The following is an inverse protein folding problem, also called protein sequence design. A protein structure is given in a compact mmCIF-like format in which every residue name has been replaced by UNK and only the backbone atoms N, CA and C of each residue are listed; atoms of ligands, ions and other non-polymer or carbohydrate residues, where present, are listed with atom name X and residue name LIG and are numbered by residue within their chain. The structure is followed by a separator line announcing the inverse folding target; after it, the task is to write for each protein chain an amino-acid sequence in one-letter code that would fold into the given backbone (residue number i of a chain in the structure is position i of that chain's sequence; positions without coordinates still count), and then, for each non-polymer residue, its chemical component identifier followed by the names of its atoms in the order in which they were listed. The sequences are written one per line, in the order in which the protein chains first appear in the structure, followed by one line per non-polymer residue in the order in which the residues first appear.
data_IF_451542462354
#
_entry.id   IF_451542462354
#
_cell.length_a   1.000
_cell.length_b   1.000
_cell.length_c   1.000
_cell.angle_alpha   90.00
_cell.angle_beta   90.00
_cell.angle_gamma   90.00
#
_symmetry.space_group_name_H-M   'P 1'
#
loop_
_entity.id
_entity.type
_entity.pdbx_description
1 polymer ?
#
# COMPACT_ATOMS: atom_id res chain seq x y z
N UNK A 1 43.15 -48.10 -14.40
CA UNK A 1 42.78 -46.64 -15.37
C UNK A 1 41.39 -46.02 -14.08
N UNK A 2 41.82 -45.15 -13.15
CA UNK A 2 40.83 -44.68 -12.39
C UNK A 2 40.18 -43.31 -12.78
N UNK A 3 38.77 -43.64 -13.69
CA UNK A 3 38.51 -42.05 -14.05
C UNK A 3 37.68 -41.55 -12.99
N UNK A 4 38.18 -40.37 -13.14
CA UNK A 4 38.21 -39.14 -12.08
C UNK A 4 37.20 -38.33 -12.59
N UNK A 5 35.42 -38.26 -12.24
CA UNK A 5 34.44 -37.56 -12.69
C UNK A 5 34.58 -36.68 -11.91
N UNK A 6 34.61 -35.23 -12.12
CA UNK A 6 34.79 -33.95 -11.47
C UNK A 6 33.01 -33.44 -11.61
N UNK A 7 32.59 -33.64 -10.79
CA UNK A 7 31.30 -33.10 -10.48
C UNK A 7 31.58 -31.23 -10.24
N UNK A 8 31.38 -30.40 -11.36
CA UNK A 8 30.60 -29.34 -11.43
C UNK A 8 30.09 -29.20 -11.05
N UNK A 9 29.55 -28.21 -10.00
CA UNK A 9 28.51 -27.43 -8.85
C UNK A 9 27.83 -26.41 -9.79
N UNK A 10 27.13 -26.16 -10.46
CA UNK A 10 26.28 -25.00 -10.96
C UNK A 10 25.91 -24.10 -9.75
N UNK A 11 26.65 -22.82 -8.86
CA UNK A 11 25.67 -22.48 -8.33
C UNK A 11 24.84 -21.92 -8.42
N UNK A 12 23.97 -21.27 -8.87
CA UNK A 12 22.69 -20.83 -9.17
C UNK A 12 22.58 -19.38 -8.15
N UNK A 13 22.98 -18.17 -8.89
CA UNK A 13 23.04 -17.03 -7.76
C UNK A 13 21.38 -16.47 -7.88
N UNK A 14 20.50 -16.56 -6.98
CA UNK A 14 19.47 -16.09 -6.76
C UNK A 14 19.42 -14.45 -6.39
N UNK A 15 19.19 -13.71 -7.65
CA UNK A 15 19.16 -12.34 -7.49
C UNK A 15 18.54 -11.60 -6.35
N UNK A 16 18.95 -11.64 -4.93
CA UNK A 16 18.14 -10.70 -3.84
C UNK A 16 17.95 -9.37 -4.35
N UNK A 17 16.57 -9.54 -4.45
CA UNK A 17 15.71 -7.88 -4.66
C UNK A 17 15.86 -7.21 -3.49
N UNK A 18 17.16 -6.31 -3.61
CA UNK A 18 17.24 -5.29 -2.78
C UNK A 18 15.66 -4.46 -2.55
N UNK A 19 15.26 -4.13 -1.55
CA UNK A 19 14.08 -3.47 -1.26
C UNK A 19 14.31 -1.75 -1.59
N UNK A 20 13.86 -1.50 -2.95
CA UNK A 20 14.29 -0.04 -3.22
C UNK A 20 13.41 0.61 -2.27
N UNK A 21 14.27 1.36 -1.55
CA UNK A 21 13.56 2.48 -0.79
C UNK A 21 13.23 3.30 -2.09
N UNK A 22 11.39 3.93 -1.44
CA UNK A 22 10.97 4.82 -2.64
C UNK A 22 11.88 6.15 -2.06
N UNK A 23 12.50 7.02 -2.92
CA UNK A 23 12.83 8.05 -3.52
C UNK A 23 11.85 9.16 -3.88
N UNK A 24 11.38 10.25 -3.12
CA UNK A 24 10.65 11.75 -3.80
C UNK A 24 11.13 12.27 -5.38
N UNK A 25 10.65 12.16 -6.05
CA UNK A 25 10.72 12.51 -7.59
C UNK A 25 11.41 11.19 -8.16
N UNK A 26 10.89 9.88 -7.74
CA UNK A 26 10.97 8.98 -8.73
C UNK A 26 9.79 8.45 -8.99
N UNK A 27 9.68 7.43 -10.23
CA UNK A 27 8.73 7.01 -10.93
C UNK A 27 8.01 6.05 -9.44
N UNK A 28 6.43 6.12 -9.44
CA UNK A 28 5.70 5.53 -8.58
C UNK A 28 5.62 4.13 -9.07
N UNK A 29 6.03 2.96 -8.35
CA UNK A 29 5.72 1.43 -8.45
C UNK A 29 4.31 1.31 -8.92
N UNK A 30 4.01 0.56 -10.35
CA UNK A 30 2.81 0.15 -10.53
C UNK A 30 1.82 -0.52 -9.82
N UNK A 31 1.05 -0.68 -9.76
CA UNK A 31 -0.12 -1.97 -9.15
C UNK A 31 -1.22 -1.98 -9.49
N UNK A 32 -1.58 -3.43 -8.99
CA UNK A 32 -2.96 -3.91 -9.33
C UNK A 32 -3.17 -4.84 -8.41
N UNK A 33 -4.03 -3.91 -7.40
CA UNK A 33 -4.32 -4.60 -6.15
C UNK A 33 -6.50 -5.07 -5.96
N UNK A 34 -6.82 -5.66 -5.33
CA UNK A 34 -8.18 -5.89 -5.22
C UNK A 34 -8.39 -5.02 -4.20
N UNK A 35 -10.11 -4.62 -4.31
CA UNK A 35 -10.56 -4.35 -2.67
C UNK A 35 -11.48 -5.48 -2.22
N UNK A 36 -11.51 -5.60 -1.08
CA UNK A 36 -12.79 -6.78 -1.03
C UNK A 36 -13.86 -6.94 -1.90
N UNK A 37 -14.64 -6.35 -2.54
CA UNK A 37 -15.46 -6.63 -3.88
C UNK A 37 -14.99 -7.43 -4.25
N UNK A 38 -13.69 -7.63 -4.83
CA UNK A 38 -13.25 -8.41 -6.12
C UNK A 38 -12.59 -7.54 -7.10
N UNK A 39 -13.11 -6.19 -6.75
CA UNK A 39 -12.79 -5.05 -8.33
C UNK A 39 -11.53 -4.78 -7.83
N UNK A 40 -10.77 -4.87 -9.62
CA UNK A 40 -9.23 -4.54 -9.13
C UNK A 40 -8.95 -3.07 -9.33
N UNK A 41 -8.42 -2.64 -8.80
CA UNK A 41 -7.99 -0.81 -8.93
C UNK A 41 -6.21 -1.00 -9.22
N UNK A 42 -5.96 0.07 -10.18
CA UNK A 42 -4.28 0.07 -10.75
C UNK A 42 -4.13 1.96 -10.75
N UNK A 43 -3.13 1.81 -10.21
CA UNK A 43 -2.65 3.23 -10.28
C UNK A 43 -2.67 3.98 -11.98
N UNK A 44 -2.88 2.73 -13.18
CA UNK A 44 -3.07 3.29 -13.96
C UNK A 44 -4.57 4.02 -14.26
N UNK A 45 -5.40 3.84 -13.86
CA UNK A 45 -6.94 3.66 -13.36
C UNK A 45 -7.47 5.58 -12.52
N UNK A 46 -5.65 5.83 -12.23
CA UNK A 46 -5.78 7.51 -11.72
C UNK A 46 -5.14 7.94 -12.54
N UNK A 47 -4.34 7.73 -13.64
CA UNK A 47 -3.64 8.47 -14.43
C UNK A 47 -3.97 9.96 -14.49
N UNK A 48 -3.01 11.07 -14.88
CA UNK A 48 -3.68 12.66 -14.92
C UNK A 48 -4.11 13.12 -13.63
N UNK A 49 -4.25 12.03 -12.38
CA UNK A 49 -4.67 12.53 -11.41
C UNK A 49 -3.62 12.26 -10.25
N UNK A 50 -3.97 13.23 -9.16
CA UNK A 50 -2.70 13.33 -7.72
C UNK A 50 -3.48 12.13 -6.82
N UNK A 51 -2.91 11.46 -6.45
CA UNK A 51 -3.10 9.90 -6.28
C UNK A 51 -2.38 9.64 -4.70
N UNK A 52 -3.19 9.79 -3.52
CA UNK A 52 -3.05 9.31 -2.07
C UNK A 52 -2.95 8.12 -2.09
N UNK A 53 -2.15 7.06 -1.30
CA UNK A 53 -1.60 6.10 -0.92
C UNK A 53 -1.81 5.86 0.81
N UNK A 54 -2.46 5.29 1.04
CA UNK A 54 -2.75 5.22 2.72
C UNK A 54 -2.39 3.95 3.49
N UNK A 55 -1.20 3.46 4.04
CA UNK A 55 -1.10 2.60 4.78
C UNK A 55 -2.07 1.79 6.12
N UNK A 56 -3.14 1.59 6.75
CA UNK A 56 -4.03 1.45 6.87
C UNK A 56 -3.51 0.16 8.15
N UNK A 57 -3.77 -0.05 9.43
CA UNK A 57 -3.62 -1.12 10.81
C UNK A 57 -5.07 -0.32 11.54
N UNK A 58 -6.01 -1.18 11.54
CA UNK A 58 -7.23 -0.68 12.28
C UNK A 58 -6.77 -0.72 13.75
N UNK A 59 -5.77 -1.85 14.22
CA UNK A 59 -5.27 -1.71 15.90
C UNK A 59 -3.67 -1.16 16.00
N UNK A 60 -3.59 -0.03 14.90
CA UNK A 60 -2.21 0.33 15.32
C UNK A 60 -2.71 2.24 16.15
N UNK A 61 -2.00 2.38 17.00
CA UNK A 61 -2.43 3.44 18.08
C UNK A 61 -1.87 4.59 17.07
N UNK A 62 -1.35 4.80 16.02
CA UNK A 62 -0.89 6.00 15.18
C UNK A 62 -2.44 6.40 14.31
N UNK A 63 -2.48 5.09 13.76
CA UNK A 63 -4.01 5.37 12.63
C UNK A 63 -5.26 5.73 13.79
N UNK A 64 -5.16 4.93 15.10
CA UNK A 64 -6.19 5.21 15.66
C UNK A 64 -6.19 6.83 16.54
N UNK A 65 -5.44 7.33 16.51
CA UNK A 65 -5.06 8.75 16.93
C UNK A 65 -5.62 9.96 16.17
N UNK A 66 -5.36 9.61 14.47
CA UNK A 66 -5.86 10.17 13.37
C UNK A 66 -7.06 9.61 12.79
N UNK A 67 -7.92 8.57 13.34
CA UNK A 67 -9.05 8.22 13.15
C UNK A 67 -10.06 8.94 14.25
N UNK A 68 -9.48 8.51 15.08
CA UNK A 68 -10.59 8.71 16.59
C UNK A 68 -10.61 10.61 16.14
N UNK A 69 -9.76 11.45 16.24
CA UNK A 69 -10.27 12.13 16.07
C UNK A 69 -10.84 13.02 14.75
N UNK A 70 -10.46 12.51 13.94
CA UNK A 70 -11.49 12.53 12.45
C UNK A 70 -10.78 13.28 11.60
N UNK A 71 -9.13 13.33 11.73
CA UNK A 71 -8.42 13.79 11.19
C UNK A 71 -8.01 13.62 9.57
N UNK A 72 -8.44 11.99 9.39
CA UNK A 72 -7.92 11.11 8.36
C UNK A 72 -9.35 11.51 7.75
N UNK A 73 -10.55 11.19 8.37
CA UNK A 73 -11.63 11.78 7.40
C UNK A 73 -11.99 12.91 6.44
N UNK A 74 -11.29 13.51 7.68
CA UNK A 74 -11.08 15.52 7.10
C UNK A 74 -10.39 15.44 5.68
N UNK A 75 -9.16 15.05 5.82
CA UNK A 75 -8.42 15.00 4.43
C UNK A 75 -8.99 14.15 3.68
N UNK A 76 -9.63 13.45 3.61
CA UNK A 76 -10.02 12.60 2.75
C UNK A 76 -11.40 12.89 1.97
N UNK A 77 -12.25 13.72 2.69
CA UNK A 77 -13.41 14.40 2.02
C UNK A 77 -12.60 15.64 1.47
N UNK A 78 -11.79 16.40 2.08
CA UNK A 78 -11.20 17.76 1.56
C UNK A 78 -10.61 17.54 0.88
N UNK A 79 -9.87 16.45 -0.05
CA UNK A 79 -8.31 15.93 -1.25
C UNK A 79 -9.67 15.81 -2.33
N UNK A 80 -10.14 14.70 -1.58
CA UNK A 80 -11.52 13.99 -2.98
C UNK A 80 -12.35 14.73 -3.41
N UNK A 81 -12.87 15.93 -2.77
CA UNK A 81 -13.60 16.93 -3.31
C UNK A 81 -13.06 17.78 -4.07
N UNK A 82 -11.76 17.86 -4.40
CA UNK A 82 -10.79 18.52 -5.19
C UNK A 82 -10.06 17.61 -6.31
N UNK A 83 -10.87 16.42 -6.06
CA UNK A 83 -10.19 15.04 -7.61
C UNK A 83 -9.27 14.34 -7.27
N UNK A 84 -8.46 14.26 -6.20
CA UNK A 84 -7.69 13.36 -5.63
C UNK A 84 -8.34 11.97 -5.83
N UNK A 85 -7.90 10.87 -5.83
CA UNK A 85 -7.99 9.43 -6.20
C UNK A 85 -7.04 8.75 -4.36
N UNK A 86 -8.02 8.83 -3.56
CA UNK A 86 -7.25 8.18 -2.39
C UNK A 86 -7.34 6.84 -2.26
N UNK A 87 -6.18 6.29 -2.09
CA UNK A 87 -6.58 4.76 -1.77
C UNK A 87 -6.25 4.40 -0.30
N UNK A 88 -6.96 3.49 0.77
CA UNK A 88 -6.78 3.36 1.54
C UNK A 88 -5.87 1.26 1.82
N UNK A 89 -4.34 1.32 1.42
CA UNK A 89 -4.05 0.18 1.80
C UNK A 89 -4.00 -0.91 2.84
N UNK A 90 -4.32 -1.92 2.82
CA UNK A 90 -4.17 -3.12 4.26
C UNK A 90 -3.40 -4.65 3.78
N UNK A 91 -1.95 -4.08 4.03
CA UNK A 91 -1.02 -5.07 3.80
C UNK A 91 -0.92 -6.00 5.05
N UNK A 92 -1.82 -6.18 5.78
CA UNK A 92 -1.85 -7.39 6.85
C UNK A 92 -2.20 -8.02 6.87
N UNK A 93 -1.62 -9.13 6.74
CA UNK A 93 -1.73 -11.12 6.24
C UNK A 93 -2.76 -11.55 7.41
N UNK A 94 -3.18 -12.92 6.58
CA UNK A 94 -4.27 -13.32 7.39
C UNK A 94 -4.49 -13.60 9.12
N UNK A 95 -4.56 -13.30 10.10
CA UNK A 95 -4.42 -13.37 11.39
C UNK A 95 -3.53 -12.86 12.02
N UNK A 96 -3.06 -11.96 11.68
CA UNK A 96 -1.93 -10.78 11.75
C UNK A 96 -2.59 -9.62 12.29
N UNK A 97 -2.34 -8.97 13.05
CA UNK A 97 -2.90 -7.37 13.97
C UNK A 97 -3.31 -6.37 12.66
N UNK A 98 -4.42 -5.84 12.41
CA UNK A 98 -4.86 -5.11 11.72
C UNK A 98 -5.35 -5.50 10.45
N UNK A 99 -5.56 -7.30 10.38
CA UNK A 99 -6.36 -8.09 9.30
C UNK A 99 -7.53 -7.63 9.54
N UNK A 100 -8.38 -7.51 8.25
CA UNK A 100 -9.36 -7.74 8.07
C UNK A 100 -9.96 -8.24 6.86
N UNK A 101 -10.72 -9.41 6.97
CA UNK A 101 -11.42 -9.85 5.97
C UNK A 101 -12.36 -9.36 5.47
N UNK A 102 -12.27 -9.84 4.40
CA UNK A 102 -13.31 -8.99 2.99
C UNK A 102 -14.70 -8.64 3.26
N UNK A 103 -15.57 -9.47 4.15
CA UNK A 103 -16.58 -8.94 4.78
C UNK A 103 -16.92 -7.79 6.00
N UNK A 104 -15.70 -7.58 6.16
CA UNK A 104 -15.30 -6.64 7.64
C UNK A 104 -14.71 -5.27 7.64
N UNK A 105 -14.46 -5.38 5.88
CA UNK A 105 -13.80 -4.06 5.26
C UNK A 105 -14.61 -2.75 5.21
N UNK A 106 -15.85 -2.83 4.81
CA UNK A 106 -17.19 -2.01 4.49
C UNK A 106 -17.62 -2.30 6.04
N UNK A 107 -17.56 -2.34 6.75
CA UNK A 107 -18.41 -2.35 8.27
C UNK A 107 -17.20 -1.61 8.91
N UNK A 108 -15.96 -1.79 8.99
CA UNK A 108 -14.93 -0.88 9.55
C UNK A 108 -14.98 0.50 9.16
N UNK A 109 -14.64 0.79 7.83
CA UNK A 109 -14.51 1.73 7.36
C UNK A 109 -16.06 2.76 7.03
N UNK A 110 -16.96 1.65 7.13
CA UNK A 110 -18.29 2.79 7.79
C UNK A 110 -18.49 2.91 9.27
N UNK A 111 -18.26 2.46 10.25
CA UNK A 111 -17.66 2.65 11.82
C UNK A 111 -16.98 3.74 11.42
N UNK A 112 -15.57 3.56 10.80
CA UNK A 112 -14.73 4.78 11.40
C UNK A 112 -15.72 5.86 10.60
N UNK A 113 -16.20 6.38 10.01
CA UNK A 113 -16.49 7.18 9.12
C UNK A 113 -15.85 7.40 8.20
N UNK A 114 -15.14 6.71 7.60
CA UNK A 114 -14.36 6.81 6.30
C UNK A 114 -14.66 6.44 5.30
N UNK A 115 -14.40 7.43 3.98
CA UNK A 115 -14.73 7.55 2.59
C UNK A 115 -13.99 7.34 2.01
N UNK A 116 -12.79 6.29 1.30
CA UNK A 116 -11.52 6.81 0.52
C UNK A 116 -12.05 5.99 -0.75
N UNK A 117 -11.58 6.59 -1.65
CA UNK A 117 -11.88 6.03 -3.19
C UNK A 117 -12.21 4.41 -3.49
N UNK A 118 -11.17 3.70 -2.79
CA UNK A 118 -11.53 2.20 -2.76
C UNK A 118 -9.85 1.76 -1.33
N UNK A 119 -10.44 0.52 -0.35
CA UNK A 119 -9.88 -0.10 0.39
C UNK A 119 -8.90 -0.89 -0.33
N UNK A 120 -7.79 -0.84 -0.53
CA UNK A 120 -7.28 -1.93 -1.25
C UNK A 120 -6.62 -3.20 -0.70
N UNK A 121 -6.89 -4.15 -0.50
CA UNK A 121 -6.55 -5.89 -0.11
C UNK A 121 -4.96 -5.85 -0.26
N UNK A 122 -3.68 -5.87 -0.03
CA UNK A 122 -2.75 -6.26 -0.29
C UNK A 122 -2.50 -7.29 0.83
N UNK A 123 -3.07 -8.49 1.00
CA UNK A 123 -2.64 -9.45 2.03
C UNK A 123 -1.20 -10.06 1.88
N UNK A 124 -0.72 -10.26 1.08
CA UNK A 124 0.34 -10.76 0.14
C UNK A 124 1.52 -10.00 0.31
N UNK A 125 1.24 -8.78 0.82
CA UNK A 125 2.22 -7.58 0.95
C UNK A 125 3.31 -7.44 -0.05
N UNK A 126 2.88 -7.57 -1.25
CA UNK A 126 3.32 -7.41 -3.09
C UNK A 126 3.39 -5.83 -2.79
N UNK A 127 2.77 -5.11 -2.53
CA UNK A 127 2.42 -3.80 -3.36
C UNK A 127 3.55 -2.89 -1.51
N UNK A 128 3.03 -3.58 -0.33
CA UNK A 128 3.81 -2.89 0.64
C UNK A 128 5.08 -2.66 0.29
N UNK A 129 5.54 -3.92 0.10
CA UNK A 129 7.37 -4.41 -0.35
C UNK A 129 7.48 -3.35 -1.75
N UNK A 130 6.66 -2.99 -2.67
CA UNK A 130 7.30 -1.97 -3.93
C UNK A 130 7.45 -0.84 -3.19
N UNK A 131 6.48 -0.41 -2.57
CA UNK A 131 6.48 0.66 -1.92
C UNK A 131 7.29 0.88 -0.82
N UNK A 132 7.99 0.23 -0.12
CA UNK A 132 8.50 -0.38 1.06
C UNK A 132 8.43 0.74 2.56
N UNK A 133 6.75 0.37 2.34
CA UNK A 133 5.81 0.74 3.58
C UNK A 133 6.39 -0.22 4.76
N UNK A 134 6.65 0.63 5.98
CA UNK A 134 7.16 0.06 6.82
C UNK A 134 6.54 0.25 8.14
N UNK A 135 5.46 1.02 8.27
CA UNK A 135 4.71 1.82 9.33
C UNK A 135 3.20 1.95 9.03
N UNK A 136 2.93 2.57 9.65
CA UNK A 136 1.20 2.51 9.68
C UNK A 136 1.06 3.39 10.77
N UNK A 137 -0.02 5.24 10.42
CA UNK A 137 -0.05 5.32 8.69
C UNK A 137 1.22 5.68 8.17
N UNK A 138 1.67 4.78 7.14
CA UNK A 138 2.45 5.77 6.19
C UNK A 138 1.85 6.13 5.11
N UNK A 139 1.82 7.42 4.49
CA UNK A 139 1.67 7.94 3.33
C UNK A 139 1.88 8.51 2.20
N UNK A 140 2.07 7.99 1.07
CA UNK A 140 2.39 8.26 0.14
C UNK A 140 1.42 9.13 -1.05
N UNK A 141 2.20 10.54 -1.71
CA UNK A 141 1.29 11.24 -2.55
C UNK A 141 2.05 10.87 -4.28
N UNK A 142 1.57 10.65 -5.26
CA UNK A 142 1.50 10.40 -6.09
C UNK A 142 1.15 11.52 -7.36
N UNK A 143 2.03 12.55 -8.49
CA UNK A 143 1.63 13.44 -8.82
C UNK A 143 0.99 13.19 -10.03
N UNK A 144 0.12 13.76 -10.72
CA UNK A 144 -0.38 13.58 -12.17
C UNK A 144 0.49 12.84 -12.84
N UNK A 145 1.73 13.14 -12.73
CA UNK A 145 2.64 12.75 -14.24
C UNK A 145 3.37 11.14 -13.69
N UNK A 146 2.75 10.61 -12.22
CA UNK A 146 3.15 9.72 -11.70
C UNK A 146 4.09 9.38 -11.02
N UNK A 147 4.72 10.43 -10.35
CA UNK A 147 5.83 10.44 -9.52
C UNK A 147 5.81 10.32 -8.03
N UNK A 148 6.10 9.69 -7.19
CA UNK A 148 6.25 9.96 -5.58
C UNK A 148 6.58 11.57 -5.25
N UNK A 149 5.95 12.61 -4.87
CA UNK A 149 6.26 13.87 -4.26
C UNK A 149 6.09 13.87 -2.76
N UNK A 150 5.94 12.45 -2.22
CA UNK A 150 5.93 12.56 -0.73
C UNK A 150 6.16 11.15 -0.28
N UNK A 151 6.90 10.78 1.01
CA UNK A 151 6.78 9.36 1.53
C UNK A 151 7.27 9.31 2.93
N UNK A 152 6.23 9.25 3.56
CA UNK A 152 6.62 9.27 5.12
C UNK A 152 5.03 9.21 6.18
N UNK A 153 5.14 9.82 7.43
CA UNK A 153 4.13 9.88 8.37
C UNK A 153 3.32 11.26 7.96
N UNK A 154 1.81 10.84 8.44
CA UNK A 154 1.38 11.62 8.63
C UNK A 154 1.04 13.27 8.95
N UNK A 155 2.53 13.00 10.21
CA UNK A 155 2.73 14.18 11.50
C UNK A 155 3.98 13.79 11.89
#
# INVERSE_FOLDING_TARGET
MKTLVTLLALTLAIPAFAQTEIKVDSPAPAFSVKDASGKAHSLADAKGKWVVLEWYNKDCPYVRKHYDSKNMQGLQTKYMAQGVTWYTVISSATGKQGFLGNADVAPNFTKEGAKPTAVLIDTDGAMGKAYGAKTTPHMYVINPEGKVVYAGAID
#
